data_IF_812510660894
#
_entry.id   IF_812510660894
#
_cell.length_a   1.000
_cell.length_b   1.000
_cell.length_c   1.000
_cell.angle_alpha   90.00
_cell.angle_beta   90.00
_cell.angle_gamma   90.00
#
_symmetry.space_group_name_H-M   'P 1'
#
loop_
_entity.id
_entity.type
_entity.pdbx_description
1 polymer ?
#
# COMPACT_ATOMS: atom_id res chain seq x y z
N UNK A 1 22.94 13.84 13.17
CA UNK A 1 22.60 12.10 13.51
C UNK A 1 21.98 11.08 12.78
N UNK A 2 22.34 9.91 12.15
CA UNK A 2 22.26 9.37 11.38
C UNK A 2 20.22 9.10 11.87
N UNK A 3 19.85 8.98 10.46
CA UNK A 3 18.06 8.90 10.96
C UNK A 3 17.47 7.55 10.98
N UNK A 4 16.30 7.22 11.78
CA UNK A 4 16.33 6.05 12.43
C UNK A 4 15.57 5.31 10.77
N UNK A 5 15.63 3.95 11.05
CA UNK A 5 15.15 2.88 9.63
C UNK A 5 13.60 2.74 9.99
N UNK A 6 12.50 3.09 8.95
CA UNK A 6 11.61 2.74 8.61
C UNK A 6 11.13 1.91 7.91
N UNK A 7 10.39 0.41 7.83
CA UNK A 7 10.26 0.08 7.05
C UNK A 7 8.60 0.15 6.73
N UNK A 8 8.31 0.73 5.52
CA UNK A 8 6.83 -0.13 5.06
C UNK A 8 6.71 -0.67 4.50
N UNK A 9 5.59 -1.63 4.48
CA UNK A 9 5.17 -2.55 3.59
C UNK A 9 3.77 -2.46 3.20
N UNK A 10 3.42 -2.81 1.91
CA UNK A 10 2.48 -2.73 1.50
C UNK A 10 1.95 -3.83 0.64
N UNK A 11 0.71 -4.52 1.08
CA UNK A 11 0.09 -6.01 0.68
C UNK A 11 -1.14 -5.43 0.26
N UNK A 12 -0.78 -6.60 -1.12
CA UNK A 12 -2.08 -6.80 -1.74
C UNK A 12 -3.18 -7.55 -1.29
N UNK A 13 -4.23 -7.58 -1.83
CA UNK A 13 -5.41 -8.56 -1.25
C UNK A 13 -5.36 -9.76 -1.53
N UNK A 14 -4.73 -10.21 -2.81
CA UNK A 14 -4.62 -11.94 -2.59
C UNK A 14 -3.74 -12.47 -1.55
N UNK A 15 -2.86 -11.82 -1.07
CA UNK A 15 -1.99 -12.37 0.07
C UNK A 15 -3.05 -12.29 1.72
N UNK A 16 -3.70 -10.95 1.53
CA UNK A 16 -4.43 -11.16 2.60
C UNK A 16 -5.91 -11.69 2.46
N UNK A 17 -5.99 -12.77 1.79
CA UNK A 17 -7.33 -13.45 1.44
C UNK A 17 -6.56 -14.65 1.72
N UNK A 18 -5.82 -15.29 1.55
CA UNK A 18 -5.08 -16.55 1.95
C UNK A 18 -4.43 -16.88 3.61
N UNK A 19 -5.15 -17.37 4.18
CA UNK A 19 -4.91 -17.09 5.64
C UNK A 19 -3.28 -17.67 5.73
N UNK A 20 -2.85 -18.54 5.12
CA UNK A 20 -1.24 -19.04 5.19
C UNK A 20 -0.53 -18.02 4.44
N UNK A 21 -0.69 -17.34 3.21
CA UNK A 21 0.00 -16.75 2.83
C UNK A 21 0.33 -15.27 4.09
N UNK A 22 -1.27 -15.06 4.62
CA UNK A 22 -1.32 -13.58 5.73
C UNK A 22 -0.30 -14.26 6.67
N UNK A 23 -0.53 -15.86 7.12
CA UNK A 23 0.39 -15.62 8.76
C UNK A 23 2.22 -16.21 8.26
N UNK A 24 2.11 -16.32 7.15
CA UNK A 24 3.83 -16.32 6.65
C UNK A 24 3.79 -14.80 6.64
N UNK A 25 3.11 -13.59 6.04
CA UNK A 25 3.52 -12.46 5.76
C UNK A 25 3.63 -11.95 6.90
N UNK A 26 3.07 -12.03 8.10
CA UNK A 26 2.73 -11.77 9.43
C UNK A 26 3.77 -11.90 10.57
N UNK A 27 4.33 -12.93 9.64
CA UNK A 27 5.42 -13.95 11.03
C UNK A 27 7.22 -12.95 10.38
N UNK A 28 7.12 -12.84 8.79
CA UNK A 28 8.46 -12.01 8.42
C UNK A 28 8.51 -10.96 8.87
N UNK A 29 7.05 -10.26 8.65
CA UNK A 29 6.61 -8.69 8.77
C UNK A 29 7.34 -8.26 10.95
N UNK A 30 6.63 -9.39 11.51
CA UNK A 30 7.19 -9.02 12.82
C UNK A 30 8.71 -9.08 13.32
N UNK A 31 9.45 -10.02 12.19
CA UNK A 31 10.60 -10.19 12.79
C UNK A 31 11.93 -8.91 11.83
N UNK A 32 11.33 -8.08 11.23
CA UNK A 32 11.61 -6.91 10.61
C UNK A 32 11.81 -6.23 11.89
N UNK A 33 13.51 -5.60 12.33
CA UNK A 33 13.89 -4.51 13.32
C UNK A 33 13.72 -3.53 12.93
N UNK A 34 13.82 -2.43 13.73
CA UNK A 34 13.30 -0.59 14.13
C UNK A 34 11.93 -0.77 13.82
N UNK A 35 11.61 0.54 13.19
CA UNK A 35 9.95 1.33 12.88
C UNK A 35 9.54 0.84 11.69
N UNK A 36 8.50 0.00 11.90
CA UNK A 36 7.63 -0.69 10.82
C UNK A 36 6.11 -0.46 10.79
N UNK A 37 5.79 -0.33 9.76
CA UNK A 37 4.32 0.21 9.18
C UNK A 37 3.55 -0.52 7.81
N UNK A 38 2.72 -1.01 8.47
CA UNK A 38 2.09 -1.79 7.06
C UNK A 38 0.63 -1.01 6.33
N UNK A 39 0.72 -1.42 4.90
CA UNK A 39 -0.36 -0.88 4.25
C UNK A 39 -1.01 -1.94 3.62
N UNK A 40 -2.69 -2.10 3.95
CA UNK A 40 -3.26 -3.47 3.39
C UNK A 40 -4.16 -3.24 2.45
N UNK A 41 -4.05 -4.05 1.02
CA UNK A 41 -5.45 -3.99 0.21
C UNK A 41 -6.56 -4.89 0.75
N UNK A 42 -7.82 -5.12 0.23
CA UNK A 42 -8.82 -5.85 0.57
C UNK A 42 -9.97 -5.80 -0.80
N UNK A 43 -9.35 -5.21 -2.12
CA UNK A 43 -10.54 -5.17 -2.92
C UNK A 43 -11.41 -6.54 -3.42
N UNK A 44 -10.61 -7.83 -3.04
CA UNK A 44 -11.22 -8.79 -3.56
C UNK A 44 -12.08 -9.33 -2.75
N UNK A 45 -11.55 -9.46 -1.06
CA UNK A 45 -12.58 -9.54 -0.35
C UNK A 45 -13.96 -8.78 -0.07
N UNK A 46 -13.83 -7.09 -0.51
CA UNK A 46 -15.02 -5.86 -0.76
C UNK A 46 -15.42 -6.59 -2.09
N UNK A 47 -15.06 -6.98 -2.77
CA UNK A 47 -16.26 -7.63 -3.79
C UNK A 47 -16.94 -8.68 -3.97
N UNK A 48 -16.25 -9.65 -3.16
CA UNK A 48 -16.90 -10.88 -2.53
C UNK A 48 -18.03 -10.55 -1.36
N UNK A 49 -18.03 -9.68 -1.15
CA UNK A 49 -18.64 -9.39 0.56
C UNK A 49 -19.86 -8.17 -0.37
N UNK A 50 -19.68 -7.49 -1.04
CA UNK A 50 -20.54 -6.63 -2.28
C UNK A 50 -21.42 -7.87 -2.99
N UNK A 51 -20.79 -8.84 -3.34
CA UNK A 51 -21.94 -9.48 -4.15
C UNK A 51 -22.78 -10.38 -3.63
N UNK A 52 -22.20 -10.78 -2.53
CA UNK A 52 -22.98 -11.35 -1.39
C UNK A 52 -24.15 -10.59 -1.19
N UNK A 53 -24.41 -9.10 -0.61
CA UNK A 53 -24.80 -8.47 -0.45
C UNK A 53 -25.98 -8.07 -1.36
N UNK A 54 -25.85 -8.40 -2.99
CA UNK A 54 -26.60 -7.79 -4.40
C UNK A 54 -26.00 -6.33 -4.74
N UNK A 55 -24.91 -5.92 -4.08
CA UNK A 55 -23.97 -5.03 -4.71
C UNK A 55 -23.00 -5.07 -6.06
N UNK A 56 -23.33 -4.60 -7.35
CA UNK A 56 -22.13 -4.98 -8.50
C UNK A 56 -20.90 -4.24 -8.11
N UNK A 57 -20.06 -4.95 -8.28
CA UNK A 57 -18.67 -4.06 -8.09
C UNK A 57 -18.26 -3.71 -9.59
N UNK A 58 -18.18 -2.40 -9.32
CA UNK A 58 -17.57 -1.52 -10.86
C UNK A 58 -16.22 -1.39 -10.68
N UNK A 59 -15.49 -1.60 -11.98
CA UNK A 59 -13.98 -1.62 -11.93
C UNK A 59 -13.44 -0.99 -13.34
N UNK A 60 -12.87 0.33 -13.22
CA UNK A 60 -12.18 1.20 -14.25
C UNK A 60 -10.76 1.45 -14.13
N UNK A 61 -9.95 1.10 -15.28
CA UNK A 61 -8.49 1.19 -14.99
C UNK A 61 -7.72 0.54 -14.07
N UNK A 62 -8.65 -0.79 -13.69
CA UNK A 62 -7.92 -0.67 -11.90
C UNK A 62 -8.54 -0.31 -10.75
N UNK A 63 -9.06 0.76 -10.90
CA UNK A 63 -10.13 1.32 -9.46
C UNK A 63 -11.35 1.06 -9.54
N UNK A 64 -11.82 1.08 -8.21
CA UNK A 64 -12.97 0.67 -7.96
C UNK A 64 -14.13 2.56 -8.09
N UNK A 65 -15.18 2.41 -8.94
CA UNK A 65 -15.88 2.60 -8.91
C UNK A 65 -17.14 2.69 -7.46
N UNK A 66 -17.07 3.62 -6.33
CA UNK A 66 -17.37 3.83 -5.41
C UNK A 66 -18.62 4.76 -5.08
N UNK A 67 -19.63 3.74 -5.32
CA UNK A 67 -21.20 4.69 -4.78
C UNK A 67 -21.28 4.57 -3.26
N UNK A 68 -22.69 5.06 -2.46
CA UNK A 68 -22.46 5.03 -1.66
C UNK A 68 -23.12 3.64 -0.83
N UNK A 69 -23.29 2.31 -1.66
CA UNK A 69 -23.25 1.30 -0.97
C UNK A 69 -21.84 1.09 -0.94
N UNK A 70 -21.22 0.72 -2.06
CA UNK A 70 -20.26 0.21 -2.07
C UNK A 70 -19.34 0.93 -0.86
N UNK A 71 -19.07 2.25 -0.90
CA UNK A 71 -18.41 2.90 0.04
C UNK A 71 -19.37 2.01 1.55
N UNK A 72 -20.05 1.62 1.91
CA UNK A 72 -20.62 0.79 3.04
C UNK A 72 -19.58 -0.13 2.96
N UNK A 73 -19.21 -1.23 1.76
CA UNK A 73 -18.99 -2.00 1.94
C UNK A 73 -17.46 -2.22 2.27
N UNK A 74 -17.09 -1.31 1.58
CA UNK A 74 -15.21 -1.03 1.67
C UNK A 74 -14.99 -0.58 2.78
N UNK A 75 -16.13 0.30 3.47
CA UNK A 75 -15.42 0.68 5.14
C UNK A 75 -15.47 -0.55 5.84
N UNK A 76 -16.56 -0.91 5.67
CA UNK A 76 -16.61 -2.66 6.66
C UNK A 76 -15.64 -3.64 6.78
N UNK A 77 -15.24 -3.64 4.81
CA UNK A 77 -14.41 -4.91 5.02
C UNK A 77 -13.08 -3.93 5.19
N UNK A 78 -12.75 -3.28 4.66
CA UNK A 78 -11.14 -2.46 4.74
C UNK A 78 -10.82 -2.10 6.33
N UNK A 79 -11.46 -1.16 6.58
CA UNK A 79 -11.30 -0.88 8.56
C UNK A 79 -12.02 -1.63 9.58
N UNK A 80 -12.84 -2.59 9.25
CA UNK A 80 -13.19 -3.37 10.15
C UNK A 80 -12.57 -5.07 9.61
N UNK A 81 -12.92 -5.65 8.84
CA UNK A 81 -12.84 -7.06 8.76
C UNK A 81 -11.23 -7.62 8.65
N UNK A 82 -10.11 -6.87 7.30
CA UNK A 82 -9.22 -6.83 6.88
C UNK A 82 -8.09 -6.33 7.85
N UNK A 83 -8.59 -4.80 8.06
CA UNK A 83 -7.79 -4.72 9.31
C UNK A 83 -7.45 -5.16 10.30
N UNK A 84 -8.44 -5.47 11.38
CA UNK A 84 -8.72 -6.01 12.83
C UNK A 84 -8.20 -7.61 12.58
N UNK A 85 -8.07 -8.09 11.48
CA UNK A 85 -7.75 -9.62 11.68
C UNK A 85 -6.46 -9.44 11.61
N UNK A 86 -5.61 -8.51 10.56
CA UNK A 86 -4.03 -8.38 9.97
C UNK A 86 -3.72 -7.95 11.43
N UNK A 87 -4.41 -6.75 12.56
CA UNK A 87 -3.82 -6.47 13.92
C UNK A 87 -3.88 -7.56 14.79
N UNK A 88 -4.74 -8.41 15.05
CA UNK A 88 -5.14 -9.75 16.15
C UNK A 88 -4.00 -10.77 15.33
N UNK A 89 -3.55 -10.54 13.93
CA UNK A 89 -2.27 -11.89 13.91
C UNK A 89 -1.03 -11.15 14.06
N UNK A 90 -0.76 -9.55 13.92
CA UNK A 90 -0.10 -9.10 14.36
C UNK A 90 0.36 -9.32 16.39
N UNK A 91 -0.99 -9.07 16.76
CA UNK A 91 -0.72 -9.09 18.28
C UNK A 91 -0.44 -10.52 18.76
N UNK A 92 -0.99 -11.52 18.39
CA UNK A 92 -0.47 -13.07 18.31
C UNK A 92 0.87 -13.42 18.46
N UNK A 93 1.61 -12.48 17.52
CA UNK A 93 3.01 -12.39 17.20
C UNK A 93 3.70 -11.44 18.19
N UNK A 94 3.51 -10.95 19.13
CA UNK A 94 3.81 -9.66 20.19
C UNK A 94 4.20 -8.38 19.70
N UNK A 95 3.40 -8.26 18.47
CA UNK A 95 3.85 -6.98 17.67
C UNK A 95 2.35 -6.14 18.43
N UNK A 96 2.43 -5.24 18.91
CA UNK A 96 1.92 -4.12 19.52
C UNK A 96 1.46 -3.34 18.18
N UNK A 97 0.22 -3.79 17.58
CA UNK A 97 -0.18 -3.07 16.26
C UNK A 97 -1.51 -2.22 16.71
N UNK A 98 -2.06 -1.31 16.13
CA UNK A 98 -2.95 -0.52 15.49
C UNK A 98 -3.61 -0.45 14.08
N UNK A 99 -5.42 -0.54 14.01
CA UNK A 99 -5.46 -0.41 12.80
C UNK A 99 -5.96 1.05 12.64
N UNK A 100 -5.53 1.80 11.58
CA UNK A 100 -5.91 2.69 11.34
C UNK A 100 -6.65 3.13 10.25
N UNK A 101 -7.99 3.85 9.67
CA UNK A 101 -7.68 4.39 8.21
C UNK A 101 -7.20 5.80 8.83
N UNK A 102 -7.81 6.89 7.71
CA UNK A 102 -6.91 7.72 7.22
C UNK A 102 -8.01 8.81 7.84
N UNK A 103 -8.48 8.31 8.60
CA UNK A 103 -9.72 9.34 9.37
C UNK A 103 -9.01 9.08 11.16
N UNK A 104 -8.77 7.96 10.82
CA UNK A 104 -8.01 8.05 12.85
C UNK A 104 -7.39 9.06 13.05
N UNK A 105 -7.32 9.58 13.64
CA UNK A 105 -6.22 11.07 13.97
C UNK A 105 -5.95 11.87 13.16
N UNK A 106 -6.93 11.77 12.07
CA UNK A 106 -6.66 12.80 10.73
C UNK A 106 -5.04 12.29 10.13
N UNK A 107 -4.48 10.97 10.26
CA UNK A 107 -3.64 10.47 9.75
C UNK A 107 -3.43 11.00 8.19
N UNK A 108 -4.52 10.33 7.85
CA UNK A 108 -4.41 10.56 6.09
C UNK A 108 -5.79 11.57 6.04
N UNK A 109 -5.89 12.62 5.34
CA UNK A 109 -6.24 13.15 4.60
C UNK A 109 -6.69 13.48 2.92
N UNK A 110 -7.48 13.49 2.21
CA UNK A 110 -8.08 13.71 0.77
C UNK A 110 -9.06 14.66 0.47
N UNK A 111 -9.27 14.58 -0.90
CA UNK A 111 -10.06 15.33 -1.23
C UNK A 111 -10.42 14.32 -2.41
N UNK A 112 -12.43 14.74 -2.59
CA UNK A 112 -12.90 13.53 -3.39
C UNK A 112 -12.41 13.98 -4.98
N UNK A 113 -12.47 12.78 -5.04
CA UNK A 113 -11.76 12.59 -6.66
C UNK A 113 -12.77 13.56 -7.35
N UNK A 114 -12.27 14.93 -8.29
CA UNK A 114 -13.00 15.23 -9.84
C UNK A 114 -13.32 14.75 -10.63
N UNK A 115 -14.64 14.75 -10.50
CA UNK A 115 -15.43 14.29 -11.89
C UNK A 115 -14.39 14.49 -13.28
N UNK A 116 -14.33 13.64 -14.20
CA UNK A 116 -13.28 13.88 -15.56
C UNK A 116 -13.95 13.28 -16.57
N UNK A 117 -13.74 12.42 -17.56
CA UNK A 117 -14.19 11.57 -18.14
C UNK A 117 -15.01 10.33 -18.00
N UNK A 118 -14.79 10.28 -16.19
CA UNK A 118 -15.23 9.09 -15.16
C UNK A 118 -15.37 9.34 -13.97
N UNK A 119 -16.87 9.90 -13.38
CA UNK A 119 -16.86 9.65 -12.21
C UNK A 119 -16.40 8.66 -11.19
N UNK A 120 -16.06 8.80 -10.20
CA UNK A 120 -15.21 7.27 -9.65
C UNK A 120 -16.46 7.86 -8.18
N UNK A 121 -16.93 8.21 -7.71
CA UNK A 121 -17.97 8.40 -6.72
C UNK A 121 -17.02 9.04 -5.67
N UNK A 122 -17.02 8.16 -4.19
CA UNK A 122 -16.51 8.74 -3.24
C UNK A 122 -14.70 7.71 -3.20
N UNK A 123 -14.46 8.15 -3.95
CA UNK A 123 -12.90 7.97 -4.53
C UNK A 123 -12.00 9.31 -3.78
N UNK A 124 -11.19 8.87 -2.90
CA UNK A 124 -10.06 9.73 -2.29
C UNK A 124 -8.82 9.89 -2.95
N UNK A 125 -8.55 11.49 -3.11
CA UNK A 125 -7.08 11.79 -4.12
C UNK A 125 -6.35 12.59 -2.24
N UNK A 126 -5.18 11.81 -2.21
CA UNK A 126 -4.44 12.37 -0.89
C UNK A 126 -4.03 13.54 -0.62
N UNK A 127 -4.28 14.38 -0.35
CA UNK A 127 -3.46 15.88 -0.31
C UNK A 127 -2.54 16.19 1.09
N UNK A 128 -3.55 15.62 2.67
CA UNK A 128 -2.00 15.27 3.26
C UNK A 128 -1.59 14.30 3.84
N UNK A 129 -0.81 14.20 4.61
CA UNK A 129 -0.63 12.93 5.21
C UNK A 129 0.32 13.51 7.05
N UNK A 130 -0.46 12.98 8.34
CA UNK A 130 -0.05 13.86 9.29
C UNK A 130 1.28 13.01 9.89
N UNK A 131 1.88 12.96 9.31
CA UNK A 131 3.44 12.40 9.48
C UNK A 131 4.04 12.69 10.89
N UNK A 132 3.72 13.68 11.74
CA UNK A 132 4.28 14.01 12.93
C UNK A 132 3.13 13.09 13.88
N UNK A 133 1.87 12.68 13.70
CA UNK A 133 1.29 11.75 14.69
C UNK A 133 1.82 10.42 14.23
N UNK A 134 1.90 10.25 12.81
CA UNK A 134 2.46 8.63 12.95
C UNK A 134 3.86 8.24 13.69
N UNK A 135 4.38 9.21 13.18
CA UNK A 135 6.14 8.99 14.01
C UNK A 135 5.89 9.35 15.44
N UNK A 136 4.96 9.71 15.98
CA UNK A 136 4.55 9.70 17.34
C UNK A 136 4.31 8.48 18.05
N UNK A 137 3.29 7.54 16.68
CA UNK A 137 3.35 6.04 17.22
C UNK A 137 4.39 5.19 17.12
N UNK A 138 5.04 5.09 15.94
CA UNK A 138 5.96 4.41 15.87
C UNK A 138 7.15 4.83 16.70
N UNK A 139 7.48 6.13 17.58
CA UNK A 139 8.61 6.27 18.60
C UNK A 139 7.94 5.26 20.08
N UNK A 140 6.21 5.23 20.04
CA UNK A 140 5.75 4.62 21.04
C UNK A 140 6.19 3.27 21.10
N UNK A 141 6.47 2.60 20.23
CA UNK A 141 6.89 0.98 19.57
C UNK A 141 5.49 0.83 19.41
N UNK A 142 4.62 1.17 19.07
CA UNK A 142 2.90 1.23 18.53
C UNK A 142 3.20 1.25 16.68
N UNK A 143 2.69 0.05 16.36
CA UNK A 143 2.89 -0.55 14.58
C UNK A 143 1.57 -0.25 14.04
N UNK A 144 1.74 1.17 13.26
CA UNK A 144 0.34 1.27 12.44
C UNK A 144 0.09 0.15 11.04
N UNK A 145 -1.19 -0.02 10.95
CA UNK A 145 -1.93 -0.99 10.34
C UNK A 145 -3.12 -0.31 9.39
N UNK A 146 -2.75 0.43 7.72
CA UNK A 146 -3.13 1.40 7.73
C UNK A 146 -4.22 0.46 6.17
N UNK A 147 -5.18 0.85 6.65
CA UNK A 147 -6.52 0.51 5.57
C UNK A 147 -6.75 1.71 4.59
N UNK A 148 -7.00 1.65 3.34
CA UNK A 148 -6.85 1.92 2.26
C UNK A 148 -8.47 2.68 2.06
N UNK A 149 -8.14 3.62 3.32
CA UNK A 149 -9.69 4.30 3.46
C UNK A 149 -9.08 5.48 4.21
N UNK A 150 -9.92 7.21 3.92
CA UNK A 150 -9.04 8.61 4.14
C UNK A 150 -10.21 8.99 3.99
N UNK A 151 -10.43 10.55 4.56
CA UNK A 151 -11.35 11.44 4.88
C UNK A 151 -11.30 12.67 4.27
N UNK A 152 -12.40 13.63 4.17
CA UNK A 152 -12.16 14.92 3.33
C UNK A 152 -11.90 15.62 4.56
N UNK A 153 -12.07 15.16 5.99
CA UNK A 153 -12.18 16.22 6.72
C UNK A 153 -13.29 17.38 7.04
N UNK A 154 -14.68 16.95 6.37
CA UNK A 154 -15.99 17.12 6.54
C UNK A 154 -17.14 16.38 6.99
N UNK A 155 -16.50 15.15 7.38
CA UNK A 155 -17.28 14.17 7.72
C UNK A 155 -17.23 13.13 7.14
N UNK A 156 -16.99 12.93 5.84
CA UNK A 156 -17.49 11.91 4.93
C UNK A 156 -15.98 10.97 4.67
N UNK A 157 -16.45 9.79 4.39
CA UNK A 157 -15.22 8.73 4.10
C UNK A 157 -14.90 8.61 2.59
N UNK A 158 -13.33 8.12 2.52
CA UNK A 158 -13.36 8.40 0.76
C UNK A 158 -12.77 6.83 0.38
N UNK A 159 -12.66 6.02 -0.40
CA UNK A 159 -12.46 4.84 -0.40
C UNK A 159 -11.04 6.15 -1.54
N UNK A 160 -9.87 4.38 -1.14
CA UNK A 160 -8.38 5.60 -1.87
C UNK A 160 -7.60 4.04 -2.22
N UNK A 161 -6.72 4.00 -2.99
CA UNK A 161 -5.82 3.04 -3.55
C UNK A 161 -4.50 3.26 -2.39
N UNK A 162 -4.33 1.58 -2.03
CA UNK A 162 -3.45 1.32 -1.40
C UNK A 162 -1.92 1.47 -1.82
N UNK A 163 -1.63 1.18 -3.25
CA UNK A 163 -0.66 1.72 -3.32
C UNK A 163 -0.44 3.18 -3.04
N UNK A 164 -1.48 4.41 -3.26
CA UNK A 164 -1.12 5.77 -3.19
C UNK A 164 -1.39 5.83 -1.98
N UNK A 165 -2.16 5.21 -0.93
CA UNK A 165 -1.74 5.20 0.86
C UNK A 165 -0.48 4.84 1.64
N UNK A 166 0.75 3.80 1.16
CA UNK A 166 1.75 3.34 1.05
C UNK A 166 2.87 4.64 0.73
N UNK A 167 2.72 4.84 -0.70
CA UNK A 167 3.36 5.79 -1.49
C UNK A 167 3.26 7.20 -0.91
N UNK A 168 2.11 7.95 -0.23
CA UNK A 168 2.23 9.24 0.28
C UNK A 168 2.62 8.93 1.45
N UNK A 169 2.52 8.08 2.55
CA UNK A 169 2.48 7.82 3.89
C UNK A 169 4.34 7.80 3.79
N UNK A 170 4.85 6.66 2.79
CA UNK A 170 6.64 6.98 2.80
C UNK A 170 7.23 8.51 2.33
N UNK A 171 6.31 8.86 1.49
CA UNK A 171 6.73 10.25 1.17
C UNK A 171 6.43 11.21 2.12
N UNK A 172 5.75 11.12 3.05
CA UNK A 172 5.56 12.37 4.26
C UNK A 172 6.54 11.70 5.65
N UNK A 173 6.71 10.45 5.63
CA UNK A 173 7.78 10.07 6.73
C UNK A 173 9.30 10.26 6.84
N UNK A 174 9.58 10.52 4.66
CA UNK A 174 10.87 10.74 4.44
C UNK A 174 11.88 11.74 4.84
N UNK A 175 11.23 12.72 5.55
CA UNK A 175 11.86 13.56 6.28
C UNK A 175 11.94 13.48 7.65
N UNK A 176 11.62 12.48 8.13
CA UNK A 176 11.99 12.01 9.55
C UNK A 176 12.25 10.73 9.82
N UNK A 177 12.33 9.84 8.96
CA UNK A 177 13.12 8.77 8.95
C UNK A 177 13.71 7.95 7.24
N UNK A 178 14.76 7.29 8.12
CA UNK A 178 15.51 6.69 6.82
C UNK A 178 14.09 5.42 6.26
N UNK A 179 13.21 6.00 4.83
CA UNK A 179 12.17 5.15 4.80
C UNK A 179 13.02 4.24 3.82
N UNK A 180 12.31 2.64 3.55
CA UNK A 180 12.20 1.75 2.43
C UNK A 180 10.63 1.47 2.39
N UNK A 181 10.69 1.31 1.14
CA UNK A 181 8.78 1.28 0.95
C UNK A 181 8.76 -0.10 0.38
N UNK A 182 8.48 -1.23 0.70
CA UNK A 182 8.38 -2.46 -0.23
C UNK A 182 7.21 -2.88 -0.46
N UNK A 183 6.47 -3.05 -1.67
CA UNK A 183 5.56 -3.23 -2.59
C UNK A 183 5.25 -4.70 -2.79
N UNK A 184 4.61 -5.95 -1.89
CA UNK A 184 4.51 -7.06 -2.54
C UNK A 184 3.38 -7.76 -3.74
N UNK A 185 3.94 -8.13 -4.46
CA UNK A 185 3.41 -8.66 -5.36
C UNK A 185 3.19 -9.93 -5.60
N UNK A 186 2.48 -10.52 -6.47
CA UNK A 186 2.65 -11.87 -6.97
C UNK A 186 4.18 -12.45 -7.82
N UNK A 187 4.62 -11.23 -8.30
CA UNK A 187 6.10 -11.84 -8.96
C UNK A 187 7.25 -11.74 -7.87
N UNK A 188 8.28 -11.91 -8.43
CA UNK A 188 9.52 -12.23 -7.32
C UNK A 188 10.45 -10.33 -7.61
N UNK A 189 9.77 -9.95 -8.56
CA UNK A 189 10.05 -8.40 -8.96
C UNK A 189 9.76 -7.63 -10.32
N UNK A 190 10.13 -6.74 -10.70
CA UNK A 190 9.59 -6.44 -12.05
C UNK A 190 10.44 -7.71 -12.71
N UNK A 191 9.82 -8.39 -13.98
CA UNK A 191 10.49 -9.42 -14.38
C UNK A 191 10.72 -8.79 -16.40
N UNK A 192 11.77 -9.29 -16.68
CA UNK A 192 12.28 -9.05 -18.19
C UNK A 192 11.08 -9.55 -19.36
N UNK A 193 11.13 -10.71 -18.73
CA UNK A 193 9.91 -11.68 -19.60
C UNK A 193 8.98 -12.39 -18.39
N UNK A 194 7.57 -11.90 -18.94
CA UNK A 194 6.49 -12.38 -17.39
C UNK A 194 5.90 -14.05 -17.28
N UNK A 195 6.46 -13.89 -18.76
CA UNK A 195 6.55 -16.36 -18.44
C UNK A 195 7.87 -16.18 -17.98
N UNK A 196 8.90 -15.98 -17.40
CA UNK A 196 10.11 -16.30 -17.02
C UNK A 196 10.49 -15.30 -15.14
N UNK A 197 10.00 -15.98 -14.51
CA UNK A 197 10.13 -15.71 -12.94
C UNK A 197 11.75 -15.47 -12.72
N UNK A 198 12.26 -15.99 -12.83
CA UNK A 198 13.69 -16.21 -12.79
C UNK A 198 14.33 -14.50 -13.57
N UNK A 199 13.80 -14.14 -14.65
CA UNK A 199 14.22 -12.61 -15.07
C UNK A 199 13.50 -11.60 -14.08
N UNK A 200 14.00 -11.73 -13.39
CA UNK A 200 14.23 -10.31 -12.39
C UNK A 200 15.06 -9.42 -12.55
N UNK A 201 14.71 -8.00 -12.63
CA UNK A 201 15.15 -6.83 -12.96
C UNK A 201 15.93 -6.61 -11.80
N UNK A 202 17.32 -6.43 -11.38
CA UNK A 202 17.33 -6.76 -9.80
C UNK A 202 17.42 -5.16 -9.23
N UNK A 203 17.69 -3.92 -10.21
CA UNK A 203 17.80 -2.38 -10.34
C UNK A 203 17.08 -1.47 -11.34
N UNK A 204 16.67 -0.96 -11.35
CA UNK A 204 16.34 -0.26 -12.37
C UNK A 204 15.65 1.46 -11.58
N UNK A 205 16.75 1.80 -12.94
CA UNK A 205 16.87 3.70 -12.59
C UNK A 205 15.59 4.33 -13.04
N UNK A 206 15.75 5.56 -13.11
CA UNK A 206 14.68 6.11 -14.63
C UNK A 206 15.03 6.10 -16.23
N UNK A 207 16.68 5.77 -15.96
CA UNK A 207 17.12 5.59 -17.69
C UNK A 207 16.20 3.98 -18.00
N UNK A 208 16.66 3.24 -17.22
CA UNK A 208 16.49 1.64 -17.47
C UNK A 208 14.89 1.83 -17.70
N UNK A 209 14.04 2.35 -16.64
CA UNK A 209 12.77 2.34 -17.08
C UNK A 209 11.87 3.30 -18.41
N UNK A 210 12.71 3.94 -18.71
CA UNK A 210 12.26 4.74 -19.88
C UNK A 210 12.61 3.70 -21.50
N UNK A 211 13.90 2.76 -21.15
CA UNK A 211 14.38 2.20 -22.28
C UNK A 211 13.49 1.03 -21.64
N UNK A 212 13.38 0.34 -21.13
CA UNK A 212 12.41 -0.77 -21.06
C UNK A 212 10.76 -0.59 -21.08
N UNK A 213 10.68 0.32 -21.14
CA UNK A 213 8.89 1.01 -21.35
C UNK A 213 9.12 1.27 -23.28
N UNK A 214 10.15 1.93 -23.56
CA UNK A 214 10.17 1.65 -25.16
C UNK A 214 10.63 0.47 -25.90
N UNK A 215 10.99 -0.56 -25.08
CA UNK A 215 11.02 -1.97 -25.53
C UNK A 215 10.07 -3.00 -25.48
N UNK A 216 8.96 -2.20 -24.81
CA UNK A 216 7.61 -3.03 -24.58
C UNK A 216 7.88 -4.27 -23.74
N UNK A 217 9.20 -4.09 -23.25
CA UNK A 217 9.29 -4.99 -21.66
C UNK A 217 8.70 -4.94 -20.31
N UNK A 218 8.32 -3.01 -20.03
CA UNK A 218 7.73 -3.06 -18.67
C UNK A 218 6.35 -2.14 -19.50
N UNK A 219 4.89 -3.10 -19.29
CA UNK A 219 3.79 -2.53 -20.16
C UNK A 219 2.65 -2.18 -19.05
N UNK A 220 1.54 -1.51 -19.29
CA UNK A 220 0.20 -2.06 -18.61
C UNK A 220 0.38 -1.05 -17.38
N UNK A 221 -0.77 -1.81 -16.18
CA UNK A 221 -0.67 -1.41 -14.81
C UNK A 221 0.91 -1.26 -13.96
N UNK A 222 1.87 -1.90 -14.96
CA UNK A 222 3.13 -1.96 -13.67
C UNK A 222 3.86 -0.40 -14.32
N UNK A 223 3.57 0.38 -15.20
CA UNK A 223 4.02 1.69 -15.61
C UNK A 223 3.62 2.47 -14.35
N UNK A 224 2.27 2.63 -13.83
CA UNK A 224 1.64 3.93 -12.96
C UNK A 224 2.40 3.22 -11.43
N UNK A 225 2.78 2.07 -11.93
CA UNK A 225 3.56 2.00 -10.30
C UNK A 225 4.62 2.20 -10.18
N UNK A 226 5.38 2.06 -11.43
CA UNK A 226 7.15 2.42 -10.93
C UNK A 226 6.80 3.77 -11.02
N UNK A 227 6.17 4.88 -12.10
CA UNK A 227 6.12 5.94 -12.01
C UNK A 227 5.99 6.46 -10.33
N UNK A 228 4.73 5.72 -9.49
CA UNK A 228 4.64 6.26 -8.47
C UNK A 228 5.92 5.73 -7.65
N UNK A 229 7.13 4.69 -7.84
CA UNK A 229 8.02 4.81 -6.75
C UNK A 229 9.01 5.39 -7.09
N UNK A 230 9.34 5.89 -8.57
CA UNK A 230 10.36 6.82 -8.82
C UNK A 230 9.95 8.73 -8.05
N UNK A 231 8.53 8.88 -7.74
CA UNK A 231 8.36 10.16 -7.45
C UNK A 231 8.88 9.45 -6.16
N UNK A 232 8.57 8.62 -5.41
CA UNK A 232 8.51 8.45 -4.10
C UNK A 232 9.99 8.53 -3.65
N UNK A 233 10.93 8.32 -4.65
CA UNK A 233 12.50 8.21 -4.46
C UNK A 233 12.58 9.89 -4.37
N UNK A 234 12.21 10.54 -5.85
CA UNK A 234 12.43 11.95 -5.93
C UNK A 234 11.75 12.63 -4.24
N UNK A 235 11.10 12.34 -3.59
CA UNK A 235 10.70 13.41 -2.06
C UNK A 235 10.94 12.88 -1.68
N UNK A 236 12.50 11.25 -0.89
CA UNK A 236 13.36 11.35 -0.18
C UNK A 236 13.25 10.09 0.53
N UNK A 237 12.41 8.99 -0.04
CA UNK A 237 12.00 7.86 -0.06
C UNK A 237 13.63 7.07 -0.59
N UNK A 238 14.53 7.01 0.64
CA UNK A 238 15.78 6.21 0.34
C UNK A 238 15.79 4.63 -0.49
N UNK A 239 14.95 4.09 -0.71
CA UNK A 239 14.69 2.92 -1.12
C UNK A 239 13.27 2.13 -1.53
N UNK A 240 13.03 1.70 -2.87
CA UNK A 240 11.68 1.01 -3.12
C UNK A 240 11.98 -0.08 -3.64
N UNK A 241 10.92 -1.05 -2.94
CA UNK A 241 11.56 -2.32 -3.87
C UNK A 241 10.19 -3.22 -3.78
N UNK A 242 10.33 -4.01 -5.18
CA UNK A 242 8.97 -4.73 -5.47
C UNK A 242 9.93 -5.69 -4.98
N UNK A 243 8.49 -6.81 -4.39
CA UNK A 243 9.30 -8.22 -4.48
C UNK A 243 7.88 -9.05 -3.83
N UNK A 244 8.62 -10.22 -3.69
CA UNK A 244 7.02 -11.34 -3.54
C UNK A 244 6.96 -10.80 -1.85
N UNK A 245 5.23 -11.32 -1.59
CA UNK A 245 5.02 -10.90 0.04
C UNK A 245 6.29 -11.95 0.63
N UNK A 246 6.62 -13.09 0.61
CA UNK A 246 7.27 -13.70 1.17
C UNK A 246 8.70 -13.86 0.54
N UNK A 247 9.59 -12.74 0.79
CA UNK A 247 10.94 -12.26 0.27
C UNK A 247 10.89 -10.50 0.80
N UNK A 248 10.32 -10.20 2.21
CA UNK A 248 10.00 -8.63 2.45
C UNK A 248 11.46 -8.44 3.37
N UNK A 249 12.67 -8.85 3.25
CA UNK A 249 14.30 -9.16 3.85
C UNK A 249 14.74 -7.27 3.68
N UNK A 250 14.35 -6.77 2.74
CA UNK A 250 14.86 -5.64 1.58
C UNK A 250 16.06 -5.46 1.06
N UNK A 251 16.22 -6.90 0.87
CA UNK A 251 17.33 -6.92 -0.77
C UNK A 251 16.55 -7.56 -1.85
N UNK A 252 15.71 -8.56 -1.00
CA UNK A 252 15.12 -9.44 -2.84
C UNK A 252 13.99 -8.82 -3.45
N UNK A 253 14.47 -9.19 -4.85
CA UNK A 253 13.25 -8.31 -6.03
C UNK A 253 14.19 -7.00 -6.51
N UNK A 254 12.92 -6.19 -7.15
CA UNK A 254 13.57 -5.08 -7.81
C UNK A 254 13.78 -4.10 -7.09
N UNK A 255 15.01 -3.70 -7.15
CA UNK A 255 15.48 -1.90 -6.14
C UNK A 255 15.00 -1.02 -7.11
N UNK A 256 14.17 0.04 -6.95
CA UNK A 256 14.24 1.50 -7.40
C UNK A 256 14.98 2.21 -6.95
N UNK A 257 15.78 2.75 -7.79
CA UNK A 257 17.04 3.56 -7.45
C UNK A 257 16.79 5.31 -8.36
N UNK A 258 17.95 6.53 -7.94
CA UNK A 258 17.51 7.32 -8.40
C UNK A 258 18.65 6.99 -9.68
#
# INVERSE_FOLDING_TARGET
>A
MKMEKLTIIKVGGKIVEDAESLNHLLADFSAISGHKLLVHGGGRSATKIASQLGIESQMVNGRRITDADTLKVVTMVYGGLVNKNIVAGLQAKGVNAIGLTGADMDVIRSVKRPVKDIDYGFVGDVKQVNAPMLASLLHQGIVPVMAPLTHDGEGHMLNTNADTIAGETAKALASLFDVTLIYCFEKKGVLRDENDDDSVIPVLTPDLFREYVAEGVIQGGMIPKLENSFSAIEFGVSQVIITLASAIDGKSGTIIKK
#
